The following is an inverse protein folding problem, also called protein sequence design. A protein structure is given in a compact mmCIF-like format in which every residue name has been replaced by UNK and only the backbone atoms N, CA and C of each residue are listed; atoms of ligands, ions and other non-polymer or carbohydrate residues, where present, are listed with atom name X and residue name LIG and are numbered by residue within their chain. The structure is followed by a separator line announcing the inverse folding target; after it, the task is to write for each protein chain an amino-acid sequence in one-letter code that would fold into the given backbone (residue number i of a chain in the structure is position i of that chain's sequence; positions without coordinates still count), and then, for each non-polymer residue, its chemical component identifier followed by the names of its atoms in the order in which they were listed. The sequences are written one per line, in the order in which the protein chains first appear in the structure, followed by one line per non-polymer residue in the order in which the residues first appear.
data_IF_814741987366
#
_entry.id   IF_814741987366
#
_cell.length_a   1.000
_cell.length_b   1.000
_cell.length_c   1.000
_cell.angle_alpha   90.00
_cell.angle_beta   90.00
_cell.angle_gamma   90.00
#
_symmetry.space_group_name_H-M   'P 1'
#
loop_
_entity.id
_entity.type
_entity.pdbx_description
1 polymer ?
#
# COMPACT_ATOMS: atom_id res chain seq x y z
N UNK A 1 27.42 -3.79 37.97
CA UNK A 1 26.89 -2.60 37.04
C UNK A 1 27.11 -3.08 36.25
N UNK A 2 25.47 -3.68 35.52
CA UNK A 2 25.34 -4.35 34.22
C UNK A 2 24.54 -4.06 33.09
N UNK A 3 25.10 -3.71 32.21
CA UNK A 3 24.02 -2.59 31.11
C UNK A 3 22.98 -3.81 31.11
N UNK A 4 22.16 -3.23 30.56
CA UNK A 4 20.84 -3.98 30.16
C UNK A 4 20.96 -4.17 28.57
N UNK A 5 21.15 -5.05 27.94
CA UNK A 5 21.60 -5.12 26.44
C UNK A 5 20.31 -5.21 25.65
N UNK A 6 19.70 -4.05 25.75
CA UNK A 6 18.07 -3.75 25.10
C UNK A 6 19.17 -3.62 23.27
N UNK A 7 18.83 -4.80 22.78
CA UNK A 7 19.17 -5.10 21.45
C UNK A 7 17.45 -4.84 21.13
N UNK A 8 17.68 -3.45 20.20
CA UNK A 8 15.62 -3.24 19.50
C UNK A 8 15.73 -5.12 19.45
N UNK A 9 14.90 -5.67 19.59
CA UNK A 9 13.79 -5.95 18.85
C UNK A 9 13.03 -5.23 17.71
N UNK A 10 14.06 -6.12 16.37
CA UNK A 10 13.30 -5.47 14.90
C UNK A 10 12.31 -5.72 14.65
N UNK A 11 11.31 -5.37 15.62
CA UNK A 11 9.34 -6.01 14.88
C UNK A 11 9.20 -4.49 14.48
N UNK A 12 9.28 -4.45 13.04
CA UNK A 12 8.72 -3.07 12.65
C UNK A 12 6.95 -3.55 12.95
N UNK A 13 6.38 -2.46 13.97
CA UNK A 13 5.24 -2.19 13.84
C UNK A 13 3.71 -1.54 12.83
N UNK A 14 3.83 -3.15 11.90
CA UNK A 14 3.22 -2.67 10.99
C UNK A 14 1.86 -2.44 11.64
N UNK A 15 1.54 -2.21 12.75
CA UNK A 15 0.09 -1.66 12.96
C UNK A 15 -0.59 0.00 12.56
N UNK A 16 0.96 0.04 12.28
CA UNK A 16 0.53 1.84 11.33
C UNK A 16 -0.01 1.43 10.16
N UNK A 17 0.15 0.43 9.30
CA UNK A 17 0.28 0.17 8.05
C UNK A 17 -1.09 0.20 7.29
N UNK A 18 -2.22 -0.27 7.67
CA UNK A 18 -3.41 -0.63 7.20
C UNK A 18 -4.08 0.76 7.23
N UNK A 19 -3.76 1.44 8.71
CA UNK A 19 -4.49 2.67 8.71
C UNK A 19 -3.60 3.47 7.64
N UNK A 20 -2.67 3.43 8.10
CA UNK A 20 -1.91 4.67 6.62
C UNK A 20 -2.49 4.87 4.85
N UNK A 21 -2.24 3.81 4.56
CA UNK A 21 -3.11 3.11 3.39
C UNK A 21 -4.97 3.82 3.65
N UNK A 22 -5.54 3.29 3.99
CA UNK A 22 -6.64 3.87 3.93
C UNK A 22 -6.96 4.98 4.85
N UNK A 23 -5.89 6.12 5.19
CA UNK A 23 -5.83 7.44 5.77
C UNK A 23 -5.70 7.77 3.92
N UNK A 24 -5.11 7.39 2.95
CA UNK A 24 -4.39 7.89 1.87
C UNK A 24 -5.42 7.28 1.00
N UNK A 25 -5.88 6.62 0.69
CA UNK A 25 -6.95 6.36 -0.24
C UNK A 25 -8.78 7.24 0.02
N UNK A 26 -8.74 7.27 1.50
CA UNK A 26 -9.87 8.47 1.51
C UNK A 26 -9.32 9.86 1.58
N UNK A 27 -7.70 10.06 1.43
CA UNK A 27 -7.65 11.93 0.86
C UNK A 27 -7.63 11.51 -0.19
N UNK A 28 -7.42 10.41 -1.48
CA UNK A 28 -8.00 10.82 -2.73
C UNK A 28 -9.04 10.91 -3.38
N UNK A 29 -9.94 9.90 -2.50
CA UNK A 29 -11.61 10.22 -2.54
C UNK A 29 -12.03 11.69 -2.98
N UNK A 30 -11.42 12.00 -1.44
CA UNK A 30 -11.96 13.98 -1.12
C UNK A 30 -11.50 14.53 -1.85
N UNK A 31 -10.18 14.30 -2.70
CA UNK A 31 -9.30 15.24 -3.87
C UNK A 31 -10.07 14.97 -4.69
N UNK A 32 -10.97 13.80 -5.56
CA UNK A 32 -11.68 13.95 -6.55
C UNK A 32 -12.76 14.26 -6.74
N UNK A 33 -13.48 14.39 -5.55
CA UNK A 33 -14.76 15.19 -5.25
C UNK A 33 -14.26 17.15 -5.23
N UNK A 34 -13.16 17.03 -4.59
CA UNK A 34 -12.59 18.60 -4.63
C UNK A 34 -12.60 19.18 -6.11
N UNK A 35 -11.70 17.81 -6.53
CA UNK A 35 -11.57 18.58 -8.39
C UNK A 35 -13.02 18.56 -9.17
N UNK A 36 -13.68 17.97 -8.95
CA UNK A 36 -15.29 17.51 -9.26
C UNK A 36 -16.26 18.95 -8.67
N UNK A 37 -16.04 19.75 -7.71
CA UNK A 37 -16.62 20.52 -7.18
C UNK A 37 -15.76 22.27 -7.48
N UNK A 38 -14.39 21.94 -8.51
CA UNK A 38 -13.40 23.18 -8.92
C UNK A 38 -13.20 23.83 -7.76
N UNK A 39 -12.70 23.12 -6.68
CA UNK A 39 -12.49 23.81 -5.15
C UNK A 39 -10.95 23.58 -4.92
N UNK A 40 -10.10 23.17 -5.96
CA UNK A 40 -8.64 22.80 -5.58
C UNK A 40 -7.92 24.01 -5.34
N UNK A 41 -8.45 25.45 -5.86
CA UNK A 41 -7.69 26.81 -5.30
C UNK A 41 -8.36 27.27 -4.00
N UNK A 42 -8.33 26.37 -2.72
CA UNK A 42 -8.93 26.33 -1.53
C UNK A 42 -7.89 25.99 -0.82
N UNK A 43 -6.64 26.95 0.09
CA UNK A 43 -5.52 26.64 0.60
C UNK A 43 -5.72 25.25 1.22
N UNK A 44 -6.65 25.02 1.96
CA UNK A 44 -6.55 23.62 2.66
C UNK A 44 -6.55 22.24 1.86
N UNK A 45 -6.86 22.76 0.20
CA UNK A 45 -6.31 21.71 -0.81
C UNK A 45 -4.79 21.66 -0.72
N UNK A 46 -4.63 22.10 -1.10
CA UNK A 46 -2.78 23.09 -1.18
C UNK A 46 -1.87 22.04 0.17
N UNK A 47 -2.33 22.55 1.36
CA UNK A 47 -1.70 22.12 2.67
C UNK A 47 -2.33 20.03 2.84
N UNK A 48 -3.28 19.97 2.19
CA UNK A 48 -3.43 18.38 2.08
C UNK A 48 -2.73 17.64 1.58
N UNK A 49 -2.57 18.65 -0.15
CA UNK A 49 -1.60 17.88 -0.90
C UNK A 49 -0.56 17.71 -0.68
N UNK A 50 0.45 18.75 -0.21
CA UNK A 50 2.18 18.43 0.52
C UNK A 50 2.01 17.49 1.49
N UNK A 51 0.93 17.62 2.10
CA UNK A 51 1.19 16.66 3.39
C UNK A 51 0.57 15.13 3.22
N UNK A 52 -0.19 14.82 2.23
CA UNK A 52 -0.07 13.45 1.51
C UNK A 52 1.22 13.38 1.18
N UNK A 53 1.85 14.31 0.19
CA UNK A 53 2.71 13.40 -0.13
C UNK A 53 4.24 13.48 0.52
N UNK A 54 4.24 13.88 1.20
CA UNK A 54 5.15 13.89 2.26
C UNK A 54 5.03 12.34 3.19
N UNK A 55 3.89 12.34 3.40
CA UNK A 55 2.89 11.09 4.16
C UNK A 55 3.34 9.71 3.53
N UNK A 56 3.03 9.96 1.82
CA UNK A 56 3.50 8.61 0.86
C UNK A 56 5.40 8.73 1.04
N UNK A 57 5.92 9.57 0.47
CA UNK A 57 7.30 9.35 0.36
C UNK A 57 7.73 9.24 1.62
N UNK A 58 7.59 9.62 2.57
CA UNK A 58 7.94 8.87 3.80
C UNK A 58 7.81 7.42 4.33
N UNK A 59 6.63 6.89 3.48
CA UNK A 59 6.30 5.45 3.82
C UNK A 59 6.60 4.59 2.77
N UNK A 60 7.05 5.11 1.35
CA UNK A 60 7.83 4.33 0.36
C UNK A 60 8.94 4.26 1.02
N UNK A 61 9.72 5.19 1.22
CA UNK A 61 11.03 5.71 1.80
C UNK A 61 11.63 4.63 3.04
N UNK A 62 10.23 4.03 3.76
CA UNK A 62 10.47 3.53 5.11
C UNK A 62 10.61 1.92 4.37
N UNK A 63 10.03 1.62 3.86
CA UNK A 63 9.74 0.31 3.19
C UNK A 63 11.15 0.03 2.50
N UNK A 64 11.56 0.64 1.78
CA UNK A 64 12.70 0.14 0.70
C UNK A 64 14.10 0.63 1.43
N UNK A 65 13.90 1.04 2.27
CA UNK A 65 15.31 1.38 2.95
C UNK A 65 15.29 0.57 4.27
N UNK A 66 14.47 0.23 4.97
CA UNK A 66 14.21 -0.76 5.87
C UNK A 66 13.31 -2.22 6.01
N UNK A 67 12.10 -2.25 5.53
CA UNK A 67 11.54 -2.93 5.38
C UNK A 67 11.78 -4.11 4.74
N UNK A 68 11.73 -3.69 3.09
CA UNK A 68 12.08 -4.29 2.22
C UNK A 68 13.79 -5.34 1.97
N UNK A 69 14.79 -4.94 2.82
CA UNK A 69 15.97 -5.38 3.38
C UNK A 69 16.17 -5.83 4.14
N UNK A 70 15.30 -6.19 5.24
CA UNK A 70 14.83 -6.88 6.30
C UNK A 70 13.68 -8.07 5.87
N UNK A 71 13.13 -7.94 5.16
CA UNK A 71 12.42 -9.36 4.32
C UNK A 71 12.84 -9.84 3.52
N UNK A 72 14.27 -9.10 2.60
CA UNK A 72 15.00 -10.05 1.73
C UNK A 72 15.85 -10.73 3.09
N UNK A 73 16.38 -10.53 3.74
CA UNK A 73 17.02 -11.49 4.64
C UNK A 73 16.70 -12.74 5.44
N UNK A 74 15.10 -12.29 5.30
CA UNK A 74 14.21 -13.86 6.07
C UNK A 74 13.63 -14.56 4.81
N UNK A 75 13.92 -14.51 3.53
CA UNK A 75 13.09 -15.32 2.56
C UNK A 75 14.45 -15.89 1.95
N UNK A 76 13.70 -17.01 1.32
CA UNK A 76 14.75 -17.91 0.86
C UNK A 76 14.17 -18.46 -0.99
N UNK A 77 12.61 -18.15 -1.17
CA UNK A 77 12.73 -18.76 -2.26
C UNK A 77 12.62 -17.07 -3.33
N UNK A 78 13.11 -17.50 -4.56
CA UNK A 78 13.18 -16.72 -5.46
C UNK A 78 12.11 -15.71 -6.40
N UNK A 79 10.24 -16.52 -5.53
CA UNK A 79 9.33 -15.76 -6.04
C UNK A 79 9.37 -14.80 -5.11
N UNK A 80 9.44 -15.30 -3.83
CA UNK A 80 9.57 -14.00 -2.39
C UNK A 80 10.62 -12.94 -2.31
N UNK A 81 11.41 -13.04 -3.45
CA UNK A 81 12.37 -11.67 -3.59
C UNK A 81 11.92 -11.14 -4.80
N UNK A 82 11.33 -11.93 -5.92
CA UNK A 82 10.51 -10.91 -7.31
C UNK A 82 9.77 -10.08 -6.69
N UNK A 83 8.56 -10.23 -5.88
CA UNK A 83 8.00 -9.75 -4.93
C UNK A 83 7.95 -8.26 -4.81
N UNK A 84 9.57 -8.14 -3.91
CA UNK A 84 10.02 -7.01 -3.28
C UNK A 84 10.61 -6.55 -4.47
N UNK A 85 11.21 -6.67 -5.12
CA UNK A 85 11.33 -5.80 -6.53
C UNK A 85 10.65 -5.18 -7.07
N UNK A 86 9.24 -6.31 -7.16
CA UNK A 86 8.50 -5.60 -7.69
C UNK A 86 7.53 -4.02 -6.60
N UNK A 87 7.67 -4.66 -5.50
CA UNK A 87 7.54 -3.39 -4.80
C UNK A 87 8.08 -1.98 -4.71
N UNK A 88 9.70 -1.91 -4.60
CA UNK A 88 10.06 -0.96 -5.75
C UNK A 88 9.97 -0.13 -6.69
N UNK A 89 9.87 -1.26 -7.57
CA UNK A 89 9.26 -0.64 -8.83
C UNK A 89 7.81 -0.26 -9.13
N UNK A 90 6.86 -0.45 -8.53
CA UNK A 90 5.78 -0.03 -8.10
C UNK A 90 5.56 1.53 -7.18
N UNK A 91 6.42 1.57 -6.44
CA UNK A 91 6.94 3.29 -5.69
C UNK A 91 7.32 3.98 -7.11
N UNK A 92 8.45 3.48 -7.62
CA UNK A 92 8.77 4.39 -8.55
C UNK A 92 7.90 5.12 -9.73
N UNK A 93 6.59 4.15 -10.26
CA UNK A 93 5.65 4.47 -10.98
C UNK A 93 4.91 5.00 -10.30
N UNK A 94 4.24 4.86 -8.97
CA UNK A 94 3.51 6.10 -8.10
C UNK A 94 3.87 7.31 -8.06
N UNK A 95 5.70 7.22 -7.60
CA UNK A 95 6.05 8.63 -7.77
C UNK A 95 6.10 9.61 -9.47
N UNK A 96 6.13 8.88 -10.32
CA UNK A 96 6.56 9.50 -11.97
C UNK A 96 4.50 10.11 -11.73
N UNK A 97 3.76 9.05 -11.10
CA UNK A 97 2.42 9.60 -11.59
C UNK A 97 1.98 10.96 -10.91
N UNK A 98 2.59 10.78 -9.61
CA UNK A 98 2.56 12.26 -8.46
C UNK A 98 2.92 13.30 -8.94
N UNK A 99 4.05 13.48 -9.83
CA UNK A 99 4.63 13.90 -9.94
C UNK A 99 4.27 14.62 -11.35
N UNK A 100 2.96 14.36 -12.52
CA UNK A 100 2.62 14.22 -13.34
C UNK A 100 1.22 14.98 -13.27
N UNK A 101 0.80 14.82 -11.74
CA UNK A 101 -0.30 15.45 -11.29
C UNK A 101 -0.18 16.92 -10.53
N UNK A 102 0.83 16.77 -9.60
CA UNK A 102 1.79 18.35 -9.44
C UNK A 102 1.64 19.17 -10.29
N UNK A 103 2.40 18.66 -11.53
CA UNK A 103 2.56 19.55 -12.52
C UNK A 103 1.07 19.85 -13.47
N UNK A 104 0.26 19.16 -13.69
CA UNK A 104 -1.11 19.16 -13.89
C UNK A 104 -2.01 20.53 -12.56
N UNK A 105 -1.67 20.46 -11.12
CA UNK A 105 -2.21 21.32 -10.65
C UNK A 105 -1.61 22.71 -10.59
N UNK A 106 -0.14 22.87 -10.48
CA UNK A 106 0.52 24.00 -10.78
C UNK A 106 0.60 24.76 -12.21
N UNK A 107 -0.05 24.22 -13.34
CA UNK A 107 -0.17 24.69 -14.50
C UNK A 107 -1.81 25.22 -14.78
N UNK A 108 -2.47 25.30 -13.77
CA UNK A 108 -3.55 25.69 -13.48
C UNK A 108 -4.89 26.00 -14.86
N UNK A 109 -5.14 25.00 -15.49
CA UNK A 109 -6.09 25.31 -16.59
C UNK A 109 -6.74 24.03 -16.83
N UNK A 110 -7.08 23.08 -15.82
CA UNK A 110 -7.44 21.81 -16.30
C UNK A 110 -8.93 21.91 -14.92
N UNK A 111 -10.09 21.25 -15.92
CA UNK A 111 -11.13 20.47 -15.48
C UNK A 111 -10.86 18.84 -15.65
N UNK A 112 -11.80 18.28 -16.48
CA UNK A 112 -11.47 17.40 -16.81
C UNK A 112 -10.25 16.30 -16.78
N UNK A 113 -9.70 16.84 -17.30
CA UNK A 113 -8.16 16.34 -17.29
C UNK A 113 -7.02 16.11 -15.99
N UNK A 114 -7.72 17.30 -14.85
CA UNK A 114 -6.76 17.07 -13.89
C UNK A 114 -7.92 15.71 -12.91
N UNK A 115 -9.06 15.31 -13.48
CA UNK A 115 -9.76 14.34 -13.30
C UNK A 115 -9.09 13.04 -13.38
N UNK A 116 -8.98 12.70 -14.58
CA UNK A 116 -7.96 11.68 -14.90
C UNK A 116 -6.75 11.49 -14.57
N UNK A 117 -5.53 12.96 -14.11
CA UNK A 117 -4.85 12.90 -13.51
C UNK A 117 -5.07 12.60 -12.01
N UNK A 118 -5.77 12.59 -11.00
CA UNK A 118 -6.31 12.09 -10.12
C UNK A 118 -6.53 10.37 -9.88
N UNK A 119 -7.30 10.60 -10.84
CA UNK A 119 -7.95 8.52 -10.90
C UNK A 119 -6.56 7.82 -11.10
N UNK A 120 -5.74 8.13 -12.09
CA UNK A 120 -4.61 6.87 -12.32
C UNK A 120 -3.62 6.82 -11.44
N UNK A 121 -2.96 7.98 -10.06
CA UNK A 121 -2.21 7.57 -9.15
C UNK A 121 -3.85 6.69 -8.17
N UNK A 122 -4.32 7.04 -8.06
CA UNK A 122 -5.72 6.34 -7.41
C UNK A 122 -6.02 5.00 -7.56
N UNK A 123 -6.21 4.80 -8.17
CA UNK A 123 -6.09 2.94 -9.21
C UNK A 123 -4.51 2.59 -8.67
N UNK A 124 -3.30 3.18 -9.04
CA UNK A 124 -2.05 2.60 -8.58
C UNK A 124 -1.77 2.46 -7.37
N UNK A 125 -2.05 3.37 -6.10
CA UNK A 125 -1.76 3.54 -4.99
C UNK A 125 -3.14 2.00 -4.45
N UNK A 126 -4.59 1.93 -4.52
CA UNK A 126 -5.57 1.08 -4.57
C UNK A 126 -4.77 -0.70 -4.69
N UNK A 127 -4.32 -0.58 -6.35
CA UNK A 127 -3.68 -1.66 -6.50
C UNK A 127 -2.25 -2.12 -5.56
N UNK A 128 -1.60 -1.28 -5.63
CA UNK A 128 0.00 -1.57 -4.84
C UNK A 128 -0.41 -1.95 -3.30
N UNK A 129 -1.68 -1.04 -2.28
CA UNK A 129 -1.78 -1.24 -0.93
C UNK A 129 -2.35 -2.85 -1.20
N UNK A 130 -3.00 -2.99 -1.82
CA UNK A 130 -3.56 -4.20 -2.00
C UNK A 130 -2.00 -5.79 -2.29
N UNK A 131 -1.58 -5.12 -3.21
CA UNK A 131 -0.15 -6.06 -3.71
C UNK A 131 0.43 -6.30 -2.51
N UNK A 132 0.86 -5.24 -1.93
CA UNK A 132 1.78 -5.06 -0.38
C UNK A 132 0.98 -5.87 0.84
N UNK A 133 -0.22 -5.89 1.22
CA UNK A 133 -1.04 -6.21 2.22
C UNK A 133 -1.55 -8.00 2.26
N UNK A 134 -1.85 -8.46 0.59
CA UNK A 134 -2.18 -9.66 0.20
C UNK A 134 -0.85 -10.37 -0.09
N UNK A 135 0.31 -9.93 -0.01
CA UNK A 135 1.12 -10.49 -1.07
C UNK A 135 3.16 -10.35 -0.27
N UNK A 136 3.32 -9.31 -0.25
CA UNK A 136 4.38 -8.79 0.02
C UNK A 136 4.51 -8.76 1.57
N UNK A 137 3.53 -8.37 2.78
CA UNK A 137 3.76 -8.17 4.20
C UNK A 137 3.77 -9.87 4.44
N UNK A 138 2.72 -10.44 3.67
CA UNK A 138 2.94 -12.31 4.26
C UNK A 138 3.81 -12.54 4.11
N UNK A 139 5.08 -12.52 3.28
CA UNK A 139 6.24 -13.18 2.62
C UNK A 139 7.16 -12.94 3.71
N UNK A 140 6.98 -12.07 4.50
CA UNK A 140 7.88 -11.92 5.84
C UNK A 140 7.98 -12.73 6.60
N UNK A 141 6.82 -13.96 6.64
CA UNK A 141 6.58 -14.92 7.54
C UNK A 141 6.91 -15.74 6.92
N UNK A 142 7.96 -16.76 7.41
CA UNK A 142 8.98 -17.95 6.97
C UNK A 142 7.72 -18.74 6.58
N UNK A 143 7.59 -19.26 5.12
CA UNK A 143 7.30 -20.53 4.83
C UNK A 143 6.99 -21.37 5.67
N UNK A 144 6.28 -22.44 6.63
CA UNK A 144 6.31 -23.45 7.87
C UNK A 144 6.54 -24.34 7.07
N UNK A 145 8.23 -25.18 6.61
CA UNK A 145 7.94 -26.54 5.65
C UNK A 145 6.96 -27.27 6.46
N UNK A 146 6.03 -27.63 5.00
CA UNK A 146 5.39 -28.64 5.42
C UNK A 146 5.90 -29.69 5.66
N UNK A 147 6.29 -30.45 6.57
CA UNK A 147 7.33 -31.68 6.94
C UNK A 147 6.44 -32.84 6.95
N UNK A 148 6.37 -33.73 5.68
CA UNK A 148 5.31 -34.10 5.10
C UNK A 148 5.78 -35.96 5.80
N UNK A 149 5.19 -36.40 6.73
CA UNK A 149 4.51 -37.36 7.59
C UNK A 149 3.55 -37.64 8.35
N UNK A 150 2.61 -38.56 8.48
CA UNK A 150 2.18 -39.72 7.58
C UNK A 150 1.42 -40.68 7.87
N UNK A 151 -0.01 -40.59 7.52
CA UNK A 151 -1.35 -41.48 7.94
C UNK A 151 -1.86 -40.73 8.81
N UNK A 152 -3.12 -40.95 9.06
CA UNK A 152 -3.90 -42.14 8.66
C UNK A 152 -5.41 -41.55 8.62
N UNK A 153 -6.25 -42.61 7.51
CA UNK A 153 -7.49 -42.10 7.19
C UNK A 153 -8.59 -41.14 7.20
N UNK A 154 -9.47 -40.94 6.77
CA UNK A 154 -11.17 -40.24 6.26
C UNK A 154 -11.98 -40.28 7.50
N UNK A 155 -12.54 -38.62 7.82
CA UNK A 155 -14.05 -38.63 7.96
C UNK A 155 -14.78 -37.49 7.21
N UNK A 156 -15.92 -37.57 6.79
CA UNK A 156 -16.24 -36.92 5.31
C UNK A 156 -16.83 -35.43 5.86
N UNK A 157 -17.30 -35.27 4.87
CA UNK A 157 -18.55 -34.33 4.60
C UNK A 157 -18.86 -32.84 4.83
N UNK A 158 -18.83 -32.27 3.71
CA UNK A 158 -19.90 -30.98 3.30
C UNK A 158 -19.78 -29.30 3.98
N UNK A 159 -19.37 -28.58 2.76
CA UNK A 159 -20.17 -27.68 2.48
C UNK A 159 -20.14 -26.29 3.59
N UNK A 160 -18.82 -24.88 3.14
CA UNK A 160 -20.44 -24.09 2.43
C UNK A 160 -19.10 -23.56 1.65
N UNK A 161 -19.82 -22.49 0.54
CA UNK A 161 -19.47 -21.71 -0.62
C UNK A 161 -19.56 -19.90 -0.12
N UNK A 162 -19.49 -19.44 -0.06
CA UNK A 162 -19.76 -17.80 -0.24
C UNK A 162 -20.32 -17.18 0.69
N UNK A 163 -19.78 -15.78 0.85
CA UNK A 163 -19.92 -14.66 0.64
C UNK A 163 -19.05 -13.60 0.26
N UNK A 164 -19.22 -13.21 -0.57
CA UNK A 164 -18.07 -11.48 -1.18
C UNK A 164 -19.03 -11.22 -2.18
N UNK A 165 -20.29 -10.26 -1.78
CA UNK A 165 -20.94 -9.15 -2.75
C UNK A 165 -20.86 -8.44 -1.31
N UNK A 166 -21.67 -6.87 -2.43
CA UNK A 166 -22.34 -5.83 -1.29
C UNK A 166 -21.21 -4.48 -1.62
N UNK A 167 -20.70 -4.65 -3.12
CA UNK A 167 -20.21 -2.88 -2.77
C UNK A 167 -21.11 -1.92 -4.24
N UNK A 168 -21.90 -1.96 -4.56
CA UNK A 168 -23.07 -1.64 -5.21
C UNK A 168 -24.71 -1.55 -4.98
N UNK A 169 -24.77 -0.39 -4.52
CA UNK A 169 -25.57 0.99 -4.61
C UNK A 169 -25.65 1.70 -3.29
N UNK A 170 -24.87 3.05 -4.10
CA UNK A 170 -25.30 4.36 -3.32
C UNK A 170 -25.19 5.30 -4.77
N UNK A 171 -26.42 5.74 -5.04
CA UNK A 171 -26.40 6.55 -6.37
C UNK A 171 -27.07 7.66 -5.84
#
# INVERSE_FOLDING_TARGET
MTMNDHRPTTTIDLFGMYPAHDARMRYLIRLTATVAEDRLGEPSVRVGWETFLRQLDRHHSTEDAALWPLVRTAVEDPADLAILDEMEAEHEGIEELLSKMEAGIANSAGGLQLRSDVDAPAAALDTHFTHEEQVALPARRPHRRRTGVGGIRRGNAQTQRASRRDWETAR
#
